data_IF_051913275068
#
_entry.id   IF_051913275068
#
_cell.length_a   1.000
_cell.length_b   1.000
_cell.length_c   1.000
_cell.angle_alpha   90.00
_cell.angle_beta   90.00
_cell.angle_gamma   90.00
#
_symmetry.space_group_name_H-M   'P 1'
#
loop_
_entity.id
_entity.type
_entity.pdbx_description
1 polymer ?
2 non-polymer ?
3 non-polymer ?
4 water ?
#
# COMPACT_ATOMS: atom_id res chain seq x y z
N UNK A 2 -2.21 -12.58 19.71
CA UNK A 2 -2.98 -13.44 18.78
C UNK A 2 -2.13 -14.24 17.81
N UNK A 3 -0.86 -13.86 17.62
CA UNK A 3 0.03 -14.47 16.64
C UNK A 3 1.04 -15.47 17.14
N UNK A 4 1.38 -16.54 16.43
CA UNK A 4 2.43 -17.46 16.82
C UNK A 4 3.74 -17.17 16.05
N UNK A 5 3.63 -16.40 14.97
CA UNK A 5 4.74 -16.11 14.05
C UNK A 5 4.44 -14.74 13.43
N UNK A 6 5.40 -13.81 13.43
CA UNK A 6 5.08 -12.48 12.90
C UNK A 6 6.29 -12.00 12.07
N UNK A 7 6.07 -11.64 10.83
CA UNK A 7 7.20 -11.22 9.96
C UNK A 7 6.87 -9.84 9.41
N UNK A 8 7.52 -8.77 9.85
CA UNK A 8 7.15 -7.45 9.40
C UNK A 8 8.34 -6.68 8.79
N UNK A 9 7.97 -5.71 7.99
CA UNK A 9 9.08 -4.85 7.48
C UNK A 9 9.67 -4.12 8.64
N UNK A 10 10.97 -4.35 8.95
CA UNK A 10 11.56 -3.85 10.19
C UNK A 10 11.34 -2.45 10.72
N UNK A 11 11.53 -1.44 9.91
CA UNK A 11 11.44 -0.03 10.24
C UNK A 11 10.17 0.65 9.73
N UNK A 12 9.11 -0.18 9.49
CA UNK A 12 7.89 0.50 9.03
C UNK A 12 7.31 1.29 10.18
N UNK A 13 6.90 2.50 9.96
CA UNK A 13 6.29 3.37 10.95
C UNK A 13 5.23 4.22 10.32
N UNK A 14 4.01 4.39 10.91
CA UNK A 14 3.07 5.34 10.36
C UNK A 14 3.46 6.75 10.81
N UNK A 15 3.68 7.63 9.88
CA UNK A 15 4.06 9.01 10.22
C UNK A 15 3.05 10.04 9.77
N UNK A 16 2.03 9.60 8.92
CA UNK A 16 1.02 10.57 8.50
C UNK A 16 -0.23 9.72 8.04
N UNK A 17 -1.37 10.35 8.04
CA UNK A 17 -2.57 9.58 7.59
C UNK A 17 -3.25 10.44 6.55
N UNK A 18 -4.06 9.76 5.70
CA UNK A 18 -4.73 10.44 4.62
C UNK A 18 -6.04 11.15 4.95
N UNK A 19 -6.05 12.45 4.71
CA UNK A 19 -7.24 13.29 4.90
C UNK A 19 -7.99 13.47 3.58
N UNK A 20 -8.39 14.69 3.24
CA UNK A 20 -9.20 14.90 2.04
C UNK A 20 -8.34 15.21 0.83
N UNK A 21 -7.83 14.17 0.17
CA UNK A 21 -7.01 14.36 -1.02
C UNK A 21 -7.04 13.06 -1.80
N UNK A 22 -6.48 12.95 -2.96
CA UNK A 22 -6.39 11.74 -3.75
C UNK A 22 -4.95 11.19 -3.77
N UNK A 23 -4.27 11.28 -2.63
CA UNK A 23 -2.84 10.92 -2.63
C UNK A 23 -2.54 9.59 -1.98
N UNK A 24 -3.54 8.62 -2.00
CA UNK A 24 -3.25 7.36 -1.40
C UNK A 24 -1.95 6.68 -1.89
N UNK A 25 -1.63 6.73 -3.15
CA UNK A 25 -0.43 6.00 -3.62
C UNK A 25 0.85 6.75 -3.11
N UNK A 26 0.74 8.05 -2.94
CA UNK A 26 1.86 8.85 -2.37
C UNK A 26 2.07 8.44 -0.94
N UNK A 27 0.99 8.32 -0.12
CA UNK A 27 1.13 7.78 1.22
C UNK A 27 1.75 6.42 1.29
N UNK A 28 1.24 5.50 0.41
CA UNK A 28 1.72 4.13 0.42
C UNK A 28 3.24 4.01 0.02
N UNK A 29 3.59 4.71 -1.03
CA UNK A 29 5.02 4.59 -1.46
C UNK A 29 5.92 5.31 -0.43
N UNK A 30 5.45 6.38 0.18
CA UNK A 30 6.37 7.08 1.15
C UNK A 30 6.64 6.20 2.33
N UNK A 31 5.57 5.51 2.83
CA UNK A 31 5.82 4.65 3.99
C UNK A 31 6.67 3.45 3.65
N UNK A 32 6.50 2.85 2.43
CA UNK A 32 7.31 1.68 2.08
C UNK A 32 8.81 2.12 1.85
N UNK A 33 8.97 3.25 1.20
CA UNK A 33 10.41 3.65 0.98
C UNK A 33 11.01 4.08 2.30
N UNK A 34 10.28 4.75 3.17
CA UNK A 34 10.87 5.09 4.50
C UNK A 34 11.33 3.84 5.22
N UNK A 35 10.51 2.74 5.14
CA UNK A 35 10.87 1.51 5.82
C UNK A 35 12.05 0.79 5.17
N UNK A 36 12.09 0.66 3.85
CA UNK A 36 13.14 -0.17 3.23
C UNK A 36 14.46 0.67 3.26
N UNK A 37 14.33 1.97 3.25
CA UNK A 37 15.64 2.73 3.32
C UNK A 37 15.96 3.09 4.75
N UNK A 38 15.10 2.85 5.73
CA UNK A 38 15.25 3.23 7.12
C UNK A 38 15.47 4.73 7.23
N UNK A 39 14.54 5.51 6.68
CA UNK A 39 14.60 6.94 6.65
C UNK A 39 13.20 7.49 7.00
N UNK A 40 13.07 8.77 7.11
CA UNK A 40 11.85 9.51 7.38
C UNK A 40 11.66 10.60 6.38
N UNK A 41 12.40 10.67 5.26
CA UNK A 41 12.31 11.80 4.38
C UNK A 41 11.12 11.81 3.41
N UNK A 42 10.54 10.62 3.16
CA UNK A 42 9.42 10.70 2.17
C UNK A 42 8.07 10.97 2.83
N UNK A 43 7.30 11.82 2.11
CA UNK A 43 5.97 12.21 2.62
C UNK A 43 5.10 12.24 1.39
N UNK A 44 3.79 11.93 1.60
CA UNK A 44 2.97 11.90 0.40
C UNK A 44 2.92 13.14 -0.42
N UNK A 45 2.82 14.32 0.22
CA UNK A 45 2.69 15.55 -0.56
C UNK A 45 3.88 15.74 -1.46
N UNK A 46 5.08 15.43 -0.90
CA UNK A 46 6.29 15.60 -1.73
C UNK A 46 6.36 14.62 -2.87
N UNK A 47 5.86 13.39 -2.72
CA UNK A 47 5.82 12.47 -3.85
C UNK A 47 4.93 13.04 -4.93
N UNK A 48 3.71 13.49 -4.47
CA UNK A 48 2.77 13.95 -5.44
C UNK A 48 3.32 15.16 -6.19
N UNK A 49 3.95 16.09 -5.47
CA UNK A 49 4.47 17.30 -6.17
C UNK A 49 5.57 16.96 -7.16
N UNK A 50 6.38 15.97 -6.85
CA UNK A 50 7.43 15.46 -7.75
C UNK A 50 6.88 14.90 -9.03
N UNK A 51 5.79 14.04 -8.92
CA UNK A 51 5.18 13.50 -10.11
C UNK A 51 4.23 14.43 -10.84
N UNK A 52 3.56 15.38 -10.19
CA UNK A 52 2.63 16.31 -10.80
C UNK A 52 3.02 17.76 -10.48
N UNK A 53 4.13 18.21 -11.09
CA UNK A 53 4.66 19.54 -10.82
C UNK A 53 3.84 20.70 -11.35
N UNK A 54 3.01 20.51 -12.34
CA UNK A 54 2.22 21.56 -12.97
C UNK A 54 0.78 21.68 -12.51
N UNK A 55 0.26 20.69 -11.78
CA UNK A 55 -1.11 20.75 -11.31
C UNK A 55 -1.18 21.64 -10.08
N UNK A 56 -2.24 22.40 -9.89
CA UNK A 56 -2.38 23.25 -8.71
C UNK A 56 -3.81 23.17 -8.16
N UNK A 57 -4.04 23.71 -6.98
CA UNK A 57 -5.38 23.82 -6.42
C UNK A 57 -6.01 22.45 -6.22
N UNK A 58 -7.31 22.37 -6.51
CA UNK A 58 -8.04 21.12 -6.34
C UNK A 58 -7.57 20.02 -7.28
N UNK A 59 -7.09 20.34 -8.46
CA UNK A 59 -6.61 19.32 -9.39
C UNK A 59 -5.41 18.60 -8.75
N UNK A 60 -4.55 19.37 -8.09
CA UNK A 60 -3.37 18.79 -7.43
C UNK A 60 -3.81 17.96 -6.23
N UNK A 61 -4.79 18.51 -5.51
CA UNK A 61 -5.26 17.88 -4.30
C UNK A 61 -5.92 16.51 -4.60
N UNK A 62 -6.64 16.39 -5.70
CA UNK A 62 -7.42 15.15 -5.90
C UNK A 62 -6.98 14.23 -7.00
N UNK A 63 -5.96 14.53 -7.80
CA UNK A 63 -5.55 13.67 -8.90
C UNK A 63 -4.58 12.62 -8.32
N UNK A 64 -4.97 11.38 -8.49
CA UNK A 64 -4.19 10.24 -7.97
C UNK A 64 -3.13 9.79 -8.94
N UNK A 65 -2.54 8.61 -8.76
CA UNK A 65 -1.51 8.12 -9.65
C UNK A 65 -1.93 6.94 -10.47
N UNK A 66 -1.27 6.74 -11.62
CA UNK A 66 -1.40 5.47 -12.31
C UNK A 66 -0.33 4.53 -11.86
N UNK A 67 -0.47 3.24 -12.16
CA UNK A 67 0.56 2.25 -11.82
C UNK A 67 1.85 2.64 -12.54
N UNK A 68 1.81 3.15 -13.78
CA UNK A 68 3.06 3.56 -14.41
C UNK A 68 3.80 4.64 -13.64
N UNK A 69 3.05 5.61 -13.12
CA UNK A 69 3.63 6.69 -12.33
C UNK A 69 4.21 6.09 -11.05
N UNK A 70 3.55 5.10 -10.42
CA UNK A 70 4.10 4.49 -9.22
C UNK A 70 5.42 3.75 -9.50
N UNK A 71 5.51 3.08 -10.66
CA UNK A 71 6.70 2.30 -11.03
C UNK A 71 7.86 3.30 -11.36
N UNK A 72 7.55 4.32 -12.12
CA UNK A 72 8.60 5.36 -12.40
C UNK A 72 9.06 6.02 -11.11
N UNK A 73 8.18 6.40 -10.18
CA UNK A 73 8.62 6.96 -8.89
C UNK A 73 9.61 6.05 -8.20
N UNK A 74 9.31 4.74 -8.09
CA UNK A 74 10.24 3.81 -7.41
C UNK A 74 11.59 3.79 -8.21
N UNK A 75 11.53 3.88 -9.52
CA UNK A 75 12.83 3.81 -10.27
C UNK A 75 13.64 5.06 -9.97
N UNK A 76 12.97 6.19 -9.84
CA UNK A 76 13.73 7.41 -9.52
C UNK A 76 14.36 7.37 -8.15
N UNK A 77 13.87 6.57 -7.19
CA UNK A 77 14.42 6.43 -5.85
C UNK A 77 15.22 5.18 -5.66
N UNK A 78 15.79 4.63 -6.76
CA UNK A 78 16.76 3.56 -6.59
C UNK A 78 16.23 2.15 -6.36
N UNK A 79 14.98 1.99 -6.77
CA UNK A 79 14.33 0.67 -6.69
C UNK A 79 13.91 0.24 -8.09
N UNK A 80 13.52 -1.03 -8.27
CA UNK A 80 13.04 -1.55 -9.54
C UNK A 80 11.67 -2.29 -9.30
N UNK A 81 10.66 -1.51 -9.09
CA UNK A 81 9.33 -2.15 -8.79
C UNK A 81 8.81 -2.90 -10.00
N UNK A 82 8.04 -3.97 -9.65
CA UNK A 82 7.52 -4.85 -10.70
C UNK A 82 6.00 -4.97 -10.47
N UNK A 83 5.26 -4.93 -11.56
CA UNK A 83 3.82 -5.10 -11.43
C UNK A 83 3.46 -6.58 -11.46
N UNK A 84 2.63 -7.03 -10.52
CA UNK A 84 2.13 -8.40 -10.49
C UNK A 84 0.61 -8.31 -10.61
N UNK A 85 -0.01 -8.96 -11.63
CA UNK A 85 -1.43 -8.62 -11.85
C UNK A 85 -2.35 -9.47 -11.01
N UNK A 86 -2.08 -9.63 -9.74
CA UNK A 86 -2.86 -10.30 -8.75
C UNK A 86 -2.36 -9.94 -7.36
N UNK A 87 -3.11 -10.44 -6.38
CA UNK A 87 -2.72 -10.44 -4.98
C UNK A 87 -1.53 -11.37 -4.74
N UNK A 88 -0.55 -10.90 -3.96
CA UNK A 88 0.59 -11.78 -3.63
C UNK A 88 0.11 -12.85 -2.64
N UNK A 89 0.66 -14.06 -2.70
CA UNK A 89 0.33 -15.10 -1.76
C UNK A 89 1.03 -14.87 -0.43
N UNK A 90 0.58 -15.59 0.60
CA UNK A 90 1.25 -15.51 1.90
C UNK A 90 2.74 -15.80 1.76
N UNK A 91 3.08 -16.87 1.02
CA UNK A 91 4.52 -17.20 0.89
C UNK A 91 5.32 -16.10 0.21
N UNK A 92 4.75 -15.50 -0.81
CA UNK A 92 5.38 -14.39 -1.53
C UNK A 92 5.61 -13.22 -0.58
N UNK A 93 4.57 -12.84 0.16
CA UNK A 93 4.77 -11.79 1.17
C UNK A 93 5.82 -12.17 2.18
N UNK A 94 5.85 -13.41 2.69
CA UNK A 94 6.86 -13.82 3.64
C UNK A 94 8.29 -13.61 3.09
N UNK A 95 8.52 -14.08 1.89
CA UNK A 95 9.87 -14.00 1.28
C UNK A 95 10.24 -12.57 0.91
N UNK A 96 9.34 -11.83 0.28
CA UNK A 96 9.67 -10.40 -0.03
C UNK A 96 9.94 -9.63 1.25
N UNK A 97 9.18 -9.82 2.33
CA UNK A 97 9.35 -9.10 3.58
C UNK A 97 10.70 -9.45 4.24
N UNK A 98 11.05 -10.72 4.16
CA UNK A 98 12.35 -11.12 4.73
C UNK A 98 13.48 -10.43 3.95
N UNK A 99 13.26 -10.21 2.66
CA UNK A 99 14.27 -9.59 1.81
C UNK A 99 14.15 -8.06 1.82
N UNK A 100 13.35 -7.47 2.71
CA UNK A 100 13.22 -6.02 2.77
C UNK A 100 12.74 -5.40 1.50
N UNK A 101 11.67 -5.97 0.85
CA UNK A 101 11.14 -5.42 -0.38
C UNK A 101 9.66 -5.03 -0.08
N UNK A 102 9.34 -3.82 -0.38
CA UNK A 102 7.95 -3.39 -0.02
C UNK A 102 7.01 -3.79 -1.14
N UNK A 103 5.73 -3.91 -0.67
CA UNK A 103 4.66 -4.26 -1.62
C UNK A 103 3.50 -3.28 -1.53
N UNK A 104 3.11 -2.64 -2.61
CA UNK A 104 1.93 -1.80 -2.65
C UNK A 104 0.72 -2.67 -3.15
N UNK A 105 -0.40 -2.44 -2.50
CA UNK A 105 -1.67 -3.10 -2.90
C UNK A 105 -2.43 -2.13 -3.77
N UNK A 106 -2.93 -2.62 -4.95
CA UNK A 106 -3.80 -1.84 -5.78
C UNK A 106 -5.25 -2.46 -5.55
N UNK A 107 -6.11 -1.65 -5.00
CA UNK A 107 -7.47 -2.16 -4.66
C UNK A 107 -8.52 -1.39 -5.42
N UNK A 108 -9.66 -2.10 -5.64
CA UNK A 108 -10.78 -1.54 -6.40
C UNK A 108 -12.04 -1.72 -5.53
N UNK A 109 -12.80 -0.70 -5.29
CA UNK A 109 -13.93 -0.70 -4.38
C UNK A 109 -15.09 -1.61 -4.90
N UNK A 110 -15.51 -2.46 -3.97
CA UNK A 110 -16.60 -3.43 -4.41
C UNK A 110 -17.87 -2.62 -4.56
N UNK A 111 -18.18 -1.81 -3.60
CA UNK A 111 -19.34 -0.93 -3.60
C UNK A 111 -19.24 0.08 -4.75
N UNK A 112 -20.33 0.31 -5.49
CA UNK A 112 -20.17 1.24 -6.62
C UNK A 112 -20.88 2.56 -6.36
N UNK A 113 -20.59 3.47 -7.29
CA UNK A 113 -21.10 4.83 -7.31
C UNK A 113 -21.22 5.21 -8.79
N UNK A 114 -22.46 5.26 -9.24
CA UNK A 114 -22.75 5.42 -10.67
C UNK A 114 -21.91 4.50 -11.52
N UNK A 115 -21.84 3.21 -11.19
CA UNK A 115 -21.10 2.21 -11.91
C UNK A 115 -19.59 2.30 -11.82
N UNK A 116 -19.01 3.22 -11.05
CA UNK A 116 -17.55 3.31 -11.00
C UNK A 116 -17.03 2.76 -9.68
N UNK A 117 -15.89 2.09 -9.77
CA UNK A 117 -15.29 1.45 -8.60
C UNK A 117 -14.01 2.24 -8.25
N UNK A 118 -14.07 3.07 -7.23
CA UNK A 118 -12.87 3.90 -6.95
C UNK A 118 -11.62 3.02 -6.75
N UNK A 119 -10.44 3.57 -7.07
CA UNK A 119 -9.23 2.76 -6.85
C UNK A 119 -8.55 3.35 -5.60
N UNK A 120 -7.96 2.48 -4.82
CA UNK A 120 -7.31 2.91 -3.60
C UNK A 120 -6.10 2.04 -3.35
N UNK A 121 -4.92 2.69 -3.12
CA UNK A 121 -3.71 1.96 -2.85
C UNK A 121 -3.37 1.83 -1.37
N UNK A 122 -2.85 0.71 -0.91
CA UNK A 122 -2.54 0.45 0.49
C UNK A 122 -1.13 -0.20 0.55
N UNK A 123 -0.61 -0.31 1.75
CA UNK A 123 0.71 -0.94 1.87
C UNK A 123 0.66 -2.27 2.62
N UNK A 124 1.48 -3.22 2.19
CA UNK A 124 1.67 -4.44 2.96
C UNK A 124 2.69 -4.11 4.04
N UNK A 125 2.50 -4.54 5.25
CA UNK A 125 3.48 -4.34 6.34
C UNK A 125 4.20 -5.63 6.62
N UNK A 126 3.55 -6.80 6.34
CA UNK A 126 4.21 -8.07 6.57
C UNK A 126 3.17 -9.21 6.63
N UNK A 127 3.49 -10.23 7.39
CA UNK A 127 2.57 -11.40 7.40
C UNK A 127 2.71 -12.08 8.74
N UNK A 128 1.72 -12.95 9.07
CA UNK A 128 1.77 -13.56 10.38
C UNK A 128 0.96 -14.86 10.38
N UNK A 129 1.28 -15.73 11.31
CA UNK A 129 0.46 -16.96 11.42
C UNK A 129 -0.19 -16.87 12.78
N UNK A 130 -1.54 -16.96 12.83
CA UNK A 130 -2.20 -16.86 14.13
C UNK A 130 -2.13 -18.16 14.94
N UNK A 131 -2.49 -18.07 16.22
CA UNK A 131 -2.50 -19.23 17.11
C UNK A 131 -3.45 -20.32 16.61
N UNK A 132 -4.49 -19.99 15.79
CA UNK A 132 -5.34 -21.10 15.32
C UNK A 132 -4.87 -21.62 13.97
N UNK A 133 -3.65 -21.17 13.55
CA UNK A 133 -3.14 -21.62 12.26
C UNK A 133 -3.43 -20.75 11.05
N UNK A 134 -4.25 -19.71 11.17
CA UNK A 134 -4.60 -18.92 9.98
C UNK A 134 -3.36 -18.12 9.52
N UNK A 135 -3.25 -18.05 8.21
CA UNK A 135 -2.15 -17.32 7.56
C UNK A 135 -2.68 -15.97 7.13
N UNK A 136 -2.08 -14.88 7.65
CA UNK A 136 -2.62 -13.58 7.38
C UNK A 136 -1.57 -12.57 6.85
N UNK A 137 -2.12 -11.60 6.16
CA UNK A 137 -1.22 -10.49 5.66
C UNK A 137 -1.63 -9.28 6.46
N UNK A 138 -0.58 -8.54 6.93
CA UNK A 138 -0.78 -7.33 7.73
C UNK A 138 -0.68 -6.12 6.81
N UNK A 139 -1.70 -5.26 6.84
CA UNK A 139 -1.92 -4.19 5.91
C UNK A 139 -2.04 -2.85 6.62
N UNK A 140 -1.49 -1.82 5.98
CA UNK A 140 -1.74 -0.46 6.43
C UNK A 140 -2.46 0.25 5.34
N UNK A 141 -3.70 0.74 5.74
CA UNK A 141 -4.46 1.60 4.87
C UNK A 141 -4.18 3.03 5.30
N UNK A 142 -3.81 3.89 4.37
CA UNK A 142 -3.38 5.26 4.70
C UNK A 142 -4.30 6.10 5.55
N UNK A 143 -5.67 5.82 5.48
CA UNK A 143 -6.54 6.55 6.37
C UNK A 143 -6.39 6.22 7.88
N UNK A 144 -5.83 5.08 8.21
CA UNK A 144 -5.81 4.60 9.62
C UNK A 144 -4.50 4.83 10.36
N UNK A 145 -4.64 4.89 11.68
CA UNK A 145 -3.48 4.97 12.57
C UNK A 145 -3.20 3.60 13.14
N UNK A 146 -3.26 2.52 12.38
CA UNK A 146 -3.08 1.18 12.89
C UNK A 146 -3.17 0.23 11.68
N UNK A 147 -3.01 -1.03 11.94
CA UNK A 147 -2.94 -2.04 10.88
C UNK A 147 -4.17 -2.96 10.93
N UNK A 148 -4.35 -3.62 9.80
CA UNK A 148 -5.41 -4.64 9.68
C UNK A 148 -4.79 -6.00 9.39
N UNK A 149 -5.49 -7.10 9.68
CA UNK A 149 -4.98 -8.41 9.32
C UNK A 149 -6.02 -9.07 8.36
N UNK A 150 -5.48 -9.53 7.27
CA UNK A 150 -6.31 -10.07 6.17
C UNK A 150 -5.96 -11.50 5.95
N UNK A 151 -7.05 -12.38 5.94
CA UNK A 151 -6.75 -13.78 5.66
C UNK A 151 -6.19 -13.87 4.27
N UNK A 152 -5.11 -14.60 4.05
CA UNK A 152 -4.41 -14.68 2.80
C UNK A 152 -5.20 -15.34 1.66
N UNK A 153 -6.26 -16.08 2.04
CA UNK A 153 -7.06 -16.75 1.01
C UNK A 153 -8.09 -15.81 0.42
N UNK A 154 -8.33 -14.66 1.00
CA UNK A 154 -9.41 -13.79 0.56
C UNK A 154 -8.91 -12.54 -0.13
N UNK A 155 -9.31 -12.29 -1.35
CA UNK A 155 -8.81 -11.08 -2.05
C UNK A 155 -9.61 -9.83 -1.87
N UNK A 156 -10.57 -9.73 -0.92
CA UNK A 156 -11.34 -8.55 -0.67
C UNK A 156 -11.14 -8.11 0.78
N UNK A 157 -10.51 -6.90 0.85
CA UNK A 157 -10.24 -6.33 2.17
C UNK A 157 -11.30 -5.38 2.66
N UNK A 158 -11.87 -5.66 3.83
CA UNK A 158 -12.84 -4.80 4.47
C UNK A 158 -12.01 -3.63 5.11
N UNK A 159 -12.41 -2.43 4.83
CA UNK A 159 -11.62 -1.29 5.39
C UNK A 159 -12.43 -0.61 6.46
N UNK A 160 -11.81 0.43 7.10
CA UNK A 160 -12.40 0.95 8.31
C UNK A 160 -13.67 1.77 8.16
N UNK A 161 -14.02 2.29 7.00
CA UNK A 161 -15.29 3.02 6.87
C UNK A 161 -16.44 2.07 6.45
N UNK A 162 -16.23 0.78 6.41
CA UNK A 162 -17.36 -0.11 6.02
C UNK A 162 -17.29 -0.53 4.57
N UNK A 163 -16.47 0.07 3.70
CA UNK A 163 -16.32 -0.39 2.34
C UNK A 163 -15.38 -1.56 2.19
N UNK A 164 -15.34 -2.16 1.01
CA UNK A 164 -14.56 -3.33 0.72
C UNK A 164 -13.74 -3.08 -0.55
N UNK A 165 -12.45 -3.45 -0.54
CA UNK A 165 -11.64 -3.21 -1.73
C UNK A 165 -11.04 -4.51 -2.21
N UNK A 166 -11.23 -4.84 -3.50
CA UNK A 166 -10.68 -6.08 -4.03
C UNK A 166 -9.16 -5.83 -4.38
N UNK A 167 -8.36 -6.68 -3.84
CA UNK A 167 -6.88 -6.56 -4.17
C UNK A 167 -6.68 -7.21 -5.53
N UNK A 168 -6.57 -6.36 -6.56
CA UNK A 168 -6.49 -6.88 -7.90
C UNK A 168 -5.12 -6.93 -8.51
N UNK A 169 -4.17 -6.13 -7.94
CA UNK A 169 -2.80 -6.20 -8.51
C UNK A 169 -1.85 -5.67 -7.42
N UNK A 170 -0.57 -5.91 -7.59
CA UNK A 170 0.40 -5.56 -6.52
C UNK A 170 1.65 -5.01 -7.24
N UNK A 171 2.28 -4.05 -6.51
CA UNK A 171 3.57 -3.57 -7.18
C UNK A 171 4.62 -3.90 -6.13
N UNK A 172 5.62 -4.72 -6.44
CA UNK A 172 6.51 -5.05 -5.34
C UNK A 172 7.95 -4.58 -5.70
N UNK A 173 8.72 -4.46 -4.63
CA UNK A 173 10.13 -4.04 -4.93
C UNK A 173 10.38 -2.64 -4.42
N UNK A 174 9.55 -2.01 -3.60
CA UNK A 174 9.91 -0.71 -3.01
C UNK A 174 10.86 -0.96 -1.86
X LIG B 1 11.54 9.07 12.78
X LIG B 1 12.15 8.55 11.84
X LIG B 1 10.30 8.80 12.72
X LIG B 1 12.19 10.00 13.77
X LIG C 1 -6.94 7.55 -2.91
X LIG C 1 -6.40 8.70 -2.67
X LIG C 1 -7.71 7.03 -2.14
X LIG C 1 -6.26 6.79 -4.03
X LIG C 1 -6.17 7.68 -5.35
X LIG C 1 -7.43 8.00 -5.71
X LIG C 1 -5.32 6.95 -6.40
X LIG C 1 -4.09 7.12 -6.67
X LIG C 1 -6.03 6.07 -7.12
X LIG C 1 -5.56 5.33 -8.22
X LIG C 1 -5.49 3.87 -8.04
X LIG C 1 -4.68 3.19 -7.02
X LIG C 1 -5.09 1.66 -7.05
X LIG C 1 -3.20 3.50 -7.46
X LIG C 1 -6.33 5.53 -9.54
X LIG C 1 -7.48 5.89 -9.35
X LIG C 1 -5.65 5.82 -10.61
X LIG C 1 -6.12 6.58 -11.75
X LIG C 1 -5.79 7.98 -11.27
X LIG C 1 -5.11 8.61 -12.44
X LIG C 1 -5.13 10.10 -12.15
X LIG C 1 -4.52 10.56 -13.39
X LIG C 1 -3.11 10.76 -13.83
X LIG C 1 -3.17 11.23 -15.12
X LIG C 1 -1.84 10.68 -13.15
#
# INVERSE_FOLDING_TARGET
>A
YNEQYVNKLENFKIRETQGNNGWCAGYTMSALLNATYNTNKYHAEAVMRFLHPNLQGQQFQFTGLTPREMIYFGQTQGRSPQLLNRMTTYNEVDNLTKNNKGIAILGSRVESRNGMHAGHAMAVVGNAKLNNGQEVIIIWNPWDNGFMTQDAKNNVIPVSNGDHYQWYSSIYGY
>B hetero
1 ACT C O OXT CH3
>C hetero
1 E64 C1 O1 O2 C2 C3 O3 C4 O4 N1 C6 C7 C8 C9 C10 C11 O5 N2 C12 C13 C14 C15 N3 C16 N4 N5
#
